data_IF_130531722758
#
_entry.id   IF_130531722758
#
_cell.length_a   1.000
_cell.length_b   1.000
_cell.length_c   1.000
_cell.angle_alpha   90.00
_cell.angle_beta   90.00
_cell.angle_gamma   90.00
#
_symmetry.space_group_name_H-M   'P 1'
#
loop_
_entity.id
_entity.type
_entity.pdbx_description
1 polymer ?
#
# COMPACT_ATOMS: atom_id res chain seq x y z
N UNK A 1 -7.99 -0.63 31.31
CA UNK A 1 -7.39 -0.46 29.96
C UNK A 1 -7.75 -1.33 28.69
N UNK A 2 -9.50 -1.47 28.72
CA UNK A 2 -10.34 -2.33 27.77
C UNK A 2 -10.82 -1.47 26.45
N UNK A 3 -11.05 -0.09 26.74
CA UNK A 3 -11.93 0.61 26.10
C UNK A 3 -10.79 1.19 24.59
N UNK A 4 -9.54 0.76 24.21
CA UNK A 4 -9.05 1.51 23.45
C UNK A 4 -9.11 -0.06 22.28
N UNK A 5 -9.68 -1.30 22.10
CA UNK A 5 -9.49 -2.10 21.39
C UNK A 5 -10.63 -2.39 20.07
N UNK A 6 -11.32 -1.81 20.90
CA UNK A 6 -12.88 -1.69 20.07
C UNK A 6 -13.19 -0.77 19.14
N UNK A 7 -12.21 0.36 19.17
CA UNK A 7 -12.65 1.78 17.79
C UNK A 7 -11.60 1.10 16.79
N UNK A 8 -10.82 0.40 16.44
CA UNK A 8 -10.67 -0.24 15.13
C UNK A 8 -10.93 -1.40 14.28
N UNK A 9 -12.13 -2.17 15.05
CA UNK A 9 -13.06 -3.13 14.42
C UNK A 9 -12.89 -2.58 13.46
N UNK A 10 -12.94 -3.56 12.28
CA UNK A 10 -12.95 -3.60 10.50
C UNK A 10 -14.84 -2.64 10.29
N UNK A 11 -15.74 -2.85 11.25
CA UNK A 11 -17.22 -2.33 11.01
C UNK A 11 -16.93 -0.49 11.14
N UNK A 12 -16.40 -0.16 12.05
CA UNK A 12 -15.97 1.23 12.76
C UNK A 12 -15.00 1.75 11.79
N UNK A 13 -13.86 1.21 10.86
CA UNK A 13 -12.95 1.68 9.95
C UNK A 13 -14.11 1.88 8.35
N UNK A 14 -14.71 1.00 8.32
CA UNK A 14 -15.08 1.80 6.86
C UNK A 14 -16.48 2.64 7.40
N UNK A 15 -16.79 2.66 8.87
CA UNK A 15 -17.91 3.74 9.35
C UNK A 15 -17.17 5.29 8.53
N UNK A 16 -16.17 5.36 9.54
CA UNK A 16 -15.73 6.31 9.32
C UNK A 16 -15.16 6.88 7.51
N UNK A 17 -15.10 5.88 7.03
CA UNK A 17 -14.30 6.48 5.42
C UNK A 17 -15.85 6.85 4.75
N UNK A 18 -16.76 6.01 5.00
CA UNK A 18 -18.39 6.50 4.69
C UNK A 18 -18.57 8.19 4.78
N UNK A 19 -18.18 8.58 6.53
CA UNK A 19 -18.78 9.55 6.74
C UNK A 19 -18.04 10.10 6.36
N UNK A 20 -16.57 10.09 5.76
CA UNK A 20 -15.38 11.11 5.44
C UNK A 20 -16.04 11.56 4.07
N UNK A 21 -16.36 10.90 3.19
CA UNK A 21 -16.96 10.48 1.45
C UNK A 21 -18.07 11.55 1.62
N UNK A 22 -19.14 11.32 2.87
CA UNK A 22 -20.50 11.89 2.69
C UNK A 22 -20.33 13.25 3.13
N UNK A 23 -19.08 13.83 3.95
CA UNK A 23 -19.03 15.20 4.43
C UNK A 23 -18.40 15.30 3.12
N UNK A 24 -17.23 15.03 2.40
CA UNK A 24 -17.04 15.30 1.03
C UNK A 24 -17.86 16.13 0.15
N UNK A 25 -18.51 15.11 -0.04
CA UNK A 25 -19.63 15.16 -1.28
C UNK A 25 -21.20 16.47 -0.68
N UNK A 26 -21.49 16.48 0.54
CA UNK A 26 -22.30 17.43 1.18
C UNK A 26 -21.08 18.72 0.94
N UNK A 27 -19.96 18.64 1.41
CA UNK A 27 -19.00 19.98 1.18
C UNK A 27 -19.01 20.76 -0.39
N UNK A 28 -19.10 19.83 -1.21
CA UNK A 28 -18.61 19.84 -2.78
C UNK A 28 -20.14 20.82 -3.06
N UNK A 29 -21.14 20.05 -2.89
CA UNK A 29 -22.98 20.63 -3.04
C UNK A 29 -22.35 22.01 -2.81
N UNK A 30 -22.56 22.19 -1.41
CA UNK A 30 -22.57 23.44 -0.65
C UNK A 30 -21.43 24.59 -1.58
N UNK A 31 -20.31 24.23 -2.09
CA UNK A 31 -19.46 24.81 -2.55
C UNK A 31 -19.81 25.32 -4.10
N UNK A 32 -20.37 24.63 -4.48
CA UNK A 32 -20.95 24.38 -5.91
C UNK A 32 -22.55 25.33 -5.79
N UNK A 33 -23.00 25.43 -4.61
CA UNK A 33 -24.31 26.16 -4.86
C UNK A 33 -23.41 27.80 -3.98
N UNK A 34 -22.89 28.13 -3.16
CA UNK A 34 -22.32 29.13 -3.24
C UNK A 34 -21.25 30.24 -4.20
N UNK A 35 -20.76 28.95 -5.40
CA UNK A 35 -20.43 29.73 -6.62
C UNK A 35 -21.25 30.11 -7.29
N UNK A 36 -22.19 29.49 -7.32
CA UNK A 36 -23.76 29.70 -8.20
C UNK A 36 -24.28 30.95 -7.98
N UNK A 37 -24.26 31.07 -6.42
CA UNK A 37 -25.14 32.18 -5.70
C UNK A 37 -24.15 33.87 -6.35
N UNK A 38 -23.28 33.39 -5.69
CA UNK A 38 -21.99 34.70 -5.83
C UNK A 38 -21.56 35.48 -7.42
N UNK A 39 -21.97 34.01 -8.46
CA UNK A 39 -22.06 34.36 -9.85
C UNK A 39 -22.97 35.33 -9.86
N UNK A 40 -24.61 35.24 -9.65
CA UNK A 40 -25.98 35.77 -9.53
C UNK A 40 -25.72 37.11 -9.19
N UNK A 41 -25.29 37.20 -7.85
CA UNK A 41 -24.69 38.27 -7.15
C UNK A 41 -23.57 39.30 -7.70
N UNK A 42 -22.59 38.94 -8.55
CA UNK A 42 -21.93 39.74 -9.24
C UNK A 42 -22.21 40.04 -10.66
N UNK A 43 -23.20 39.07 -11.41
CA UNK A 43 -23.69 39.79 -12.58
C UNK A 43 -24.55 41.09 -12.01
N UNK A 44 -25.81 40.82 -10.66
CA UNK A 44 -26.60 41.68 -10.28
C UNK A 44 -26.25 43.05 -10.08
N UNK A 45 -24.75 43.01 -9.40
CA UNK A 45 -23.82 44.12 -8.81
C UNK A 45 -23.10 44.89 -10.24
N UNK A 46 -22.96 43.94 -11.20
CA UNK A 46 -22.42 45.19 -12.79
C UNK A 46 -23.55 45.36 -13.47
N UNK A 47 -24.84 45.03 -13.48
CA UNK A 47 -25.65 45.90 -13.95
C UNK A 47 -26.45 46.87 -13.27
N UNK A 48 -26.53 46.65 -12.17
CA UNK A 48 -26.80 47.98 -11.16
C UNK A 48 -25.76 49.15 -11.30
N UNK A 49 -24.43 48.34 -11.23
CA UNK A 49 -23.19 49.90 -11.77
C UNK A 49 -23.08 50.00 -12.25
N UNK A 50 -23.41 49.68 -13.95
CA UNK A 50 -23.59 50.34 -15.24
C UNK A 50 -25.17 51.26 -14.94
N UNK A 51 -26.14 50.67 -14.38
CA UNK A 51 -27.53 51.79 -14.76
C UNK A 51 -27.07 52.85 -13.96
N UNK A 52 -26.33 52.78 -12.99
CA UNK A 52 -25.58 53.92 -11.57
C UNK A 52 -24.88 54.86 -12.42
N UNK A 53 -24.50 54.50 -13.62
CA UNK A 53 -23.22 55.34 -15.02
C UNK A 53 -23.90 55.92 -15.81
N UNK A 54 -25.05 55.32 -15.99
CA UNK A 54 -26.05 55.86 -16.96
C UNK A 54 -26.82 56.92 -16.37
N UNK A 55 -27.36 56.90 -15.13
CA UNK A 55 -27.71 57.66 -14.48
C UNK A 55 -27.13 58.74 -14.26
N UNK A 56 -25.70 58.58 -13.94
CA UNK A 56 -24.88 59.74 -13.57
C UNK A 56 -24.91 60.55 -14.66
N UNK A 57 -24.45 60.02 -16.10
CA UNK A 57 -24.14 60.65 -16.84
C UNK A 57 -25.48 61.59 -16.99
N UNK A 58 -26.89 61.53 -17.08
CA UNK A 58 -27.87 61.13 -17.61
C UNK A 58 -27.51 62.96 -16.73
N UNK A 59 -27.53 63.29 -15.14
CA UNK A 59 -28.03 64.10 -13.85
C UNK A 59 -26.84 65.19 -14.45
N UNK A 60 -25.36 64.85 -14.78
CA UNK A 60 -24.74 65.82 -15.09
C UNK A 60 -25.05 66.95 -16.61
N UNK A 61 -25.58 65.80 -17.09
CA UNK A 61 -26.03 66.47 -18.86
C UNK A 61 -27.29 67.51 -18.28
N UNK A 62 -27.89 66.93 -17.47
CA UNK A 62 -29.06 68.16 -16.98
C UNK A 62 -28.94 69.24 -16.19
N UNK A 63 -27.38 69.48 -15.40
CA UNK A 63 -27.16 70.05 -14.67
C UNK A 63 -27.86 69.93 -13.33
N UNK A 64 -28.13 68.84 -12.90
CA UNK A 64 -28.49 68.56 -11.81
C UNK A 64 -27.62 67.98 -10.66
N UNK A 65 -27.50 68.63 -9.12
CA UNK A 65 -26.61 67.69 -8.18
C UNK A 65 -26.27 66.42 -8.10
N UNK A 66 -25.02 66.39 -8.00
CA UNK A 66 -24.87 64.60 -7.97
C UNK A 66 -25.35 63.99 -7.06
N UNK A 67 -26.17 63.16 -7.30
CA UNK A 67 -26.79 61.90 -6.16
C UNK A 67 -25.96 61.27 -5.50
N UNK A 68 -25.69 61.38 -4.12
CA UNK A 68 -24.42 60.64 -2.96
C UNK A 68 -24.79 59.53 -3.42
N UNK A 69 -25.51 58.53 -3.61
CA UNK A 69 -25.90 57.15 -4.06
C UNK A 69 -25.32 56.75 -5.24
N UNK A 70 -25.05 57.28 -6.15
CA UNK A 70 -24.94 57.47 -7.31
C UNK A 70 -22.82 57.15 -7.42
N UNK A 71 -23.11 58.24 -6.38
CA UNK A 71 -21.29 58.02 -6.21
C UNK A 71 -20.91 57.72 -5.60
N UNK A 72 -21.58 56.95 -4.57
CA UNK A 72 -21.06 56.00 -3.56
C UNK A 72 -21.16 54.43 -4.18
N UNK A 73 -22.21 54.02 -4.90
CA UNK A 73 -21.97 52.90 -6.21
C UNK A 73 -20.63 53.43 -7.00
N UNK A 74 -20.77 53.75 -7.73
CA UNK A 74 -19.50 54.45 -8.90
C UNK A 74 -18.11 54.15 -8.22
N UNK A 75 -18.18 54.90 -6.49
CA UNK A 75 -16.92 54.61 -6.21
C UNK A 75 -16.52 53.49 -5.14
N UNK A 76 -16.70 53.09 -4.54
CA UNK A 76 -17.35 51.73 -4.04
C UNK A 76 -17.20 50.26 -5.37
N UNK A 77 -15.88 50.40 -6.19
CA UNK A 77 -15.18 49.48 -6.86
C UNK A 77 -15.53 48.46 -6.76
N UNK A 78 -16.03 47.28 -7.44
CA UNK A 78 -16.32 45.99 -7.29
C UNK A 78 -15.34 45.71 -7.28
N UNK A 79 -14.73 44.47 -6.59
CA UNK A 79 -13.90 43.50 -7.03
C UNK A 79 -13.96 42.51 -7.80
N UNK A 80 -14.55 43.01 -9.35
CA UNK A 80 -14.97 43.12 -10.08
C UNK A 80 -13.81 43.48 -11.34
N UNK A 81 -12.98 42.64 -11.98
CA UNK A 81 -12.44 42.93 -12.96
C UNK A 81 -12.97 43.43 -14.33
N UNK A 82 -12.86 44.48 -15.06
CA UNK A 82 -13.47 45.15 -15.96
C UNK A 82 -12.75 45.99 -17.00
N UNK A 83 -13.49 45.97 -18.40
CA UNK A 83 -12.88 46.31 -19.19
C UNK A 83 -14.00 47.89 -19.62
N UNK A 84 -14.17 48.70 -19.69
CA UNK A 84 -15.21 49.19 -20.88
C UNK A 84 -14.86 50.06 -22.08
N UNK A 85 -15.28 50.05 -22.91
CA UNK A 85 -14.56 50.59 -24.38
C UNK A 85 -15.97 51.14 -25.07
N UNK A 86 -15.89 52.18 -26.15
CA UNK A 86 -16.77 52.79 -26.67
C UNK A 86 -17.49 51.84 -27.68
N UNK A 87 -18.12 51.97 -28.68
CA UNK A 87 -18.30 51.32 -29.92
C UNK A 87 -17.70 50.86 -30.83
N UNK A 88 -16.08 51.55 -31.03
CA UNK A 88 -15.21 51.11 -31.98
C UNK A 88 -14.05 50.06 -31.25
N UNK A 89 -14.85 49.96 -29.76
CA UNK A 89 -13.84 49.10 -29.12
C UNK A 89 -12.55 49.23 -28.28
N UNK A 90 -12.35 50.91 -28.50
CA UNK A 90 -11.29 51.26 -27.29
C UNK A 90 -11.47 51.70 -26.29
N UNK A 91 -10.47 51.45 -25.62
CA UNK A 91 -10.48 51.47 -24.12
C UNK A 91 -10.54 52.67 -23.53
N UNK A 92 -11.96 52.50 -22.96
CA UNK A 92 -11.94 54.20 -21.97
C UNK A 92 -11.59 53.78 -19.97
N UNK A 93 -11.98 53.03 -19.47
CA UNK A 93 -11.46 52.62 -18.66
C UNK A 93 -11.11 50.91 -18.12
N UNK A 94 -10.79 50.97 -17.25
CA UNK A 94 -10.01 49.32 -16.91
C UNK A 94 -10.27 49.28 -15.26
N UNK A 95 -10.34 48.26 -14.42
CA UNK A 95 -10.32 48.05 -13.29
C UNK A 95 -9.37 46.37 -12.79
N UNK A 96 -8.85 46.36 -11.84
CA UNK A 96 -7.76 45.02 -11.88
C UNK A 96 -7.45 44.34 -13.03
N UNK A 97 -7.20 45.08 -14.11
CA UNK A 97 -7.21 44.45 -15.69
C UNK A 97 -5.15 44.82 -15.72
N UNK A 98 -4.06 44.26 -15.41
CA UNK A 98 -3.01 44.47 -15.60
C UNK A 98 -2.67 45.55 -16.82
N UNK A 99 -1.87 46.89 -17.07
CA UNK A 99 -1.70 47.57 -18.00
C UNK A 99 -1.33 46.80 -19.10
N UNK A 100 0.14 46.15 -18.73
CA UNK A 100 0.69 45.02 -20.05
C UNK A 100 -0.21 44.71 -20.65
N UNK A 101 -1.88 44.13 -20.45
CA UNK A 101 -3.14 43.48 -21.48
C UNK A 101 -3.53 44.86 -22.52
N UNK A 102 -3.60 45.77 -21.51
CA UNK A 102 -4.30 46.78 -22.20
C UNK A 102 -3.34 47.56 -23.49
N UNK A 103 -2.47 47.56 -23.53
CA UNK A 103 -0.90 48.38 -24.40
C UNK A 103 -0.49 47.17 -25.29
N UNK A 104 -1.28 46.05 -25.19
CA UNK A 104 -1.31 45.09 -26.16
C UNK A 104 -2.51 44.71 -27.00
N UNK A 105 -2.60 44.98 -28.32
CA UNK A 105 -3.85 44.97 -29.27
C UNK A 105 -4.24 43.34 -29.08
N UNK A 106 -3.20 42.35 -29.46
CA UNK A 106 -3.72 40.90 -29.51
C UNK A 106 -3.97 40.16 -28.32
N UNK A 107 -3.38 40.96 -26.82
CA UNK A 107 -3.84 40.46 -25.76
C UNK A 107 -4.94 40.96 -24.69
N UNK A 108 -5.37 42.20 -25.21
CA UNK A 108 -6.71 42.77 -25.23
C UNK A 108 -7.67 42.16 -25.42
N UNK A 109 -7.35 41.99 -26.85
CA UNK A 109 -8.59 40.69 -27.86
C UNK A 109 -8.85 39.81 -26.92
N UNK A 110 -7.65 38.73 -26.83
CA UNK A 110 -7.82 37.58 -25.61
C UNK A 110 -8.63 37.80 -24.61
N UNK A 111 -8.38 38.92 -24.04
CA UNK A 111 -8.96 39.48 -22.36
C UNK A 111 -10.48 39.67 -22.35
N UNK A 112 -11.06 40.11 -23.77
CA UNK A 112 -12.29 40.56 -23.67
C UNK A 112 -12.92 39.11 -24.12
N UNK A 113 -12.32 38.14 -24.91
CA UNK A 113 -12.80 37.16 -25.73
C UNK A 113 -12.99 36.22 -24.02
N UNK A 114 -11.96 36.53 -23.24
CA UNK A 114 -12.35 35.47 -22.17
C UNK A 114 -13.31 36.17 -21.59
N UNK A 115 -13.65 37.44 -21.09
CA UNK A 115 -14.30 37.88 -20.25
C UNK A 115 -15.44 37.52 -20.56
N UNK A 116 -15.98 37.56 -22.12
CA UNK A 116 -17.39 37.27 -22.66
C UNK A 116 -17.86 35.77 -22.73
N UNK A 117 -16.74 34.96 -22.86
CA UNK A 117 -16.69 33.18 -22.38
C UNK A 117 -17.51 33.11 -21.19
N UNK A 118 -16.85 33.55 -20.13
CA UNK A 118 -16.96 33.24 -18.58
C UNK A 118 -18.31 33.73 -18.28
N UNK A 119 -19.09 34.79 -18.63
CA UNK A 119 -20.61 35.39 -18.34
C UNK A 119 -21.74 35.12 -19.33
N UNK A 120 -22.67 35.37 -18.33
CA UNK A 120 -23.80 35.29 -18.61
C UNK A 120 -24.90 36.42 -18.56
N UNK A 121 -25.29 37.38 -18.90
CA UNK A 121 -25.09 38.33 -19.83
C UNK A 121 -23.93 38.39 -20.47
N UNK A 122 -23.51 38.26 -21.08
CA UNK A 122 -21.94 38.59 -21.85
C UNK A 122 -21.26 39.75 -21.80
N UNK A 123 -21.95 40.71 -22.49
CA UNK A 123 -21.58 42.34 -21.71
C UNK A 123 -22.61 43.02 -20.83
N UNK A 124 -22.19 44.25 -20.87
CA UNK A 124 -23.47 45.14 -20.12
C UNK A 124 -23.33 46.48 -21.16
N UNK A 125 -23.79 46.61 -21.56
CA UNK A 125 -24.12 48.31 -22.40
C UNK A 125 -24.87 49.26 -21.61
N UNK A 126 -24.65 50.38 -21.64
CA UNK A 126 -25.51 51.84 -21.23
C UNK A 126 -24.73 52.90 -22.09
N UNK A 127 -25.83 53.55 -22.23
CA UNK A 127 -26.41 54.37 -23.38
C UNK A 127 -25.57 55.83 -22.45
N UNK A 128 -24.50 56.65 -23.28
CA UNK A 128 -23.64 57.65 -22.79
C UNK A 128 -24.33 58.54 -23.31
N UNK A 129 -24.78 59.18 -24.95
CA UNK A 129 -26.05 60.13 -24.78
C UNK A 129 -27.05 59.00 -26.26
N UNK A 130 -27.93 59.94 -26.55
CA UNK A 130 -28.83 59.50 -27.83
C UNK A 130 -27.64 58.48 -28.66
N UNK A 131 -26.97 58.73 -29.05
CA UNK A 131 -26.85 57.76 -30.78
C UNK A 131 -25.23 57.37 -30.41
N UNK A 132 -25.08 56.75 -28.83
CA UNK A 132 -23.67 56.65 -28.43
C UNK A 132 -23.87 55.48 -27.12
N UNK A 133 -22.92 54.77 -27.29
CA UNK A 133 -23.34 53.64 -26.33
C UNK A 133 -22.02 53.05 -25.59
N UNK A 134 -21.55 52.79 -24.47
CA UNK A 134 -20.02 52.31 -23.86
C UNK A 134 -20.56 50.75 -23.40
N UNK A 135 -19.38 49.77 -23.67
CA UNK A 135 -19.21 48.17 -23.60
C UNK A 135 -18.79 48.08 -22.22
N UNK A 136 -18.93 47.55 -20.98
CA UNK A 136 -18.55 46.70 -19.88
C UNK A 136 -18.32 45.54 -20.58
N UNK A 137 -17.05 44.71 -20.42
CA UNK A 137 -16.56 43.69 -20.44
C UNK A 137 -16.16 43.37 -18.97
N UNK A 138 -16.46 42.36 -18.42
CA UNK A 138 -15.99 42.01 -17.43
C UNK A 138 -16.06 40.25 -17.00
N UNK A 139 -14.73 40.13 -16.14
CA UNK A 139 -14.72 39.11 -15.46
C UNK A 139 -15.00 38.34 -14.43
N UNK A 140 -14.47 37.04 -13.66
CA UNK A 140 -14.64 37.07 -12.62
C UNK A 140 -14.34 37.40 -11.47
N UNK A 141 -14.79 37.80 -10.41
CA UNK A 141 -14.07 37.99 -8.84
C UNK A 141 -12.91 36.64 -8.65
N UNK A 142 -12.14 37.53 -7.87
CA UNK A 142 -10.76 36.76 -7.43
C UNK A 142 -11.43 35.76 -6.29
N UNK A 143 -12.45 35.74 -5.90
CA UNK A 143 -13.61 35.19 -4.74
C UNK A 143 -14.34 33.87 -5.86
N UNK A 144 -14.44 34.76 -6.62
CA UNK A 144 -15.44 33.31 -7.81
C UNK A 144 -14.52 32.37 -7.96
N UNK A 145 -13.57 33.05 -8.99
CA UNK A 145 -12.46 32.04 -9.04
C UNK A 145 -11.72 30.78 -8.43
N UNK A 146 -11.70 31.39 -7.36
CA UNK A 146 -11.25 30.85 -5.79
C UNK A 146 -12.17 29.72 -5.35
N UNK A 147 -13.52 29.79 -5.50
CA UNK A 147 -14.45 28.83 -5.17
C UNK A 147 -14.62 27.97 -6.71
N UNK A 148 -14.05 28.31 -7.62
CA UNK A 148 -14.53 27.56 -8.92
C UNK A 148 -13.35 26.28 -8.91
N UNK A 149 -11.73 26.29 -8.26
CA UNK A 149 -11.04 25.53 -8.06
C UNK A 149 -11.19 24.95 -6.83
N UNK A 150 -11.81 25.19 -5.72
CA UNK A 150 -12.12 24.58 -4.79
C UNK A 150 -12.73 22.93 -4.94
N UNK A 151 -13.52 22.77 -5.59
CA UNK A 151 -14.12 21.38 -5.67
C UNK A 151 -12.54 20.61 -6.32
N UNK A 152 -11.97 20.90 -7.14
CA UNK A 152 -10.50 19.88 -7.70
C UNK A 152 -9.40 19.98 -6.18
N UNK A 153 -8.97 20.71 -5.69
CA UNK A 153 -8.44 20.90 -4.06
C UNK A 153 -9.00 20.03 -3.27
N UNK A 154 -10.64 20.12 -3.00
CA UNK A 154 -11.03 19.10 -2.06
C UNK A 154 -11.26 17.44 -2.75
N UNK A 155 -11.62 17.10 -4.37
CA UNK A 155 -11.16 15.68 -4.69
C UNK A 155 -9.30 15.65 -4.15
N UNK A 156 -9.14 16.24 -4.44
CA UNK A 156 -7.60 15.80 -4.13
C UNK A 156 -7.25 15.26 -2.97
N UNK A 157 -7.58 15.80 -1.75
CA UNK A 157 -7.43 16.29 -0.96
C UNK A 157 -7.98 14.50 0.56
N UNK A 158 -9.36 15.06 -0.49
CA UNK A 158 -10.15 13.45 -0.07
C UNK A 158 -9.77 12.03 -0.73
N UNK A 159 -9.23 12.10 -1.82
CA UNK A 159 -8.35 10.72 -2.54
C UNK A 159 -6.81 10.60 -1.82
N UNK A 160 -6.38 11.73 -1.22
CA UNK A 160 -4.98 11.29 -0.35
C UNK A 160 -5.52 10.84 1.01
N UNK A 161 -6.63 11.43 1.51
CA UNK A 161 -7.15 10.68 2.50
C UNK A 161 -7.35 9.21 2.38
N UNK A 162 -7.86 8.54 1.62
CA UNK A 162 -8.31 7.34 1.04
C UNK A 162 -7.05 6.87 0.78
N UNK A 163 -6.43 6.85 0.20
CA UNK A 163 -5.14 6.44 0.00
C UNK A 163 -4.17 6.01 1.63
N UNK A 164 -4.26 7.12 1.77
CA UNK A 164 -3.41 6.70 3.23
C UNK A 164 -3.98 5.96 4.58
N UNK A 165 -5.86 6.15 4.13
CA UNK A 165 -6.09 4.82 5.18
C UNK A 165 -6.47 3.54 4.66
N UNK A 166 -6.11 3.74 2.85
CA UNK A 166 -5.84 2.13 2.55
C UNK A 166 -4.25 1.48 3.07
N UNK A 167 -3.71 2.04 3.02
CA UNK A 167 -1.84 1.99 3.15
C UNK A 167 -2.10 1.70 4.78
N UNK A 168 -2.68 2.77 5.73
CA UNK A 168 -2.59 1.97 7.20
C UNK A 168 -3.48 1.24 7.49
N UNK A 169 -5.04 0.56 7.16
CA UNK A 169 -5.32 -0.40 6.83
C UNK A 169 -4.40 -1.50 6.80
N UNK A 170 -4.09 -2.08 5.36
CA UNK A 170 -2.92 -2.52 5.46
C UNK A 170 -1.97 -3.08 6.35
N UNK A 171 -1.40 -2.13 6.45
CA UNK A 171 -0.27 -2.38 7.54
C UNK A 171 -0.81 -2.61 8.66
N UNK A 172 -1.94 -2.91 9.51
CA UNK A 172 -2.45 -2.73 10.32
C UNK A 172 -3.21 -4.80 10.75
N UNK A 173 -2.98 -4.60 8.95
CA UNK A 173 -3.63 -6.41 9.12
C UNK A 173 -2.45 -6.99 9.33
N UNK A 174 -1.70 -6.91 8.69
CA UNK A 174 -0.13 -7.70 8.63
C UNK A 174 0.00 -7.84 10.20
N UNK A 175 0.27 -6.45 11.17
CA UNK A 175 0.48 -6.44 12.20
C UNK A 175 -0.30 -7.32 13.22
N UNK A 176 -1.95 -7.73 12.95
CA UNK A 176 -2.30 -8.21 13.78
C UNK A 176 -2.14 -9.74 13.61
N UNK A 177 -1.68 -10.02 11.91
CA UNK A 177 -1.66 -11.78 11.51
C UNK A 177 -0.20 -11.86 12.46
N UNK A 178 1.08 -11.14 12.27
CA UNK A 178 2.08 -11.46 13.06
C UNK A 178 1.68 -11.20 14.59
N UNK A 179 1.08 -10.70 15.21
CA UNK A 179 0.98 -10.63 16.96
C UNK A 179 0.21 -11.85 17.02
N UNK A 180 -0.70 -12.26 16.39
CA UNK A 180 -1.30 -13.49 16.48
C UNK A 180 -0.32 -15.39 16.79
N UNK A 181 0.35 -14.58 15.06
CA UNK A 181 1.61 -16.27 15.64
C UNK A 181 2.77 -16.14 16.47
N UNK A 182 2.89 -14.88 16.99
CA UNK A 182 3.77 -14.24 18.07
C UNK A 182 3.04 -15.25 19.11
N UNK A 183 1.84 -14.86 19.40
CA UNK A 183 1.42 -15.59 20.64
C UNK A 183 1.59 -16.96 20.62
N UNK A 184 0.79 -17.32 19.27
CA UNK A 184 0.83 -18.99 18.99
C UNK A 184 2.04 -19.86 19.32
N UNK A 185 3.08 -19.18 18.68
CA UNK A 185 4.30 -19.60 18.49
C UNK A 185 4.83 -19.47 20.19
N UNK A 186 4.89 -18.65 21.07
CA UNK A 186 4.94 -18.55 22.28
C UNK A 186 4.23 -19.60 23.38
N UNK A 187 3.01 -19.92 23.32
CA UNK A 187 2.22 -20.65 23.95
C UNK A 187 2.94 -22.06 23.31
N UNK A 188 2.96 -22.14 21.78
CA UNK A 188 3.44 -23.26 21.46
C UNK A 188 4.88 -23.87 21.88
N UNK A 189 5.57 -22.96 22.11
CA UNK A 189 6.96 -23.52 22.73
C UNK A 189 6.91 -23.35 24.29
N UNK A 190 6.07 -22.40 25.04
CA UNK A 190 5.95 -23.09 26.27
C UNK A 190 4.85 -24.17 26.63
N UNK A 191 4.30 -24.71 25.86
CA UNK A 191 3.39 -25.89 25.91
C UNK A 191 3.99 -27.10 25.57
N UNK A 192 5.37 -27.05 25.28
CA UNK A 192 6.37 -28.13 24.24
C UNK A 192 6.95 -28.32 25.51
N UNK A 193 7.62 -26.93 26.18
CA UNK A 193 8.81 -26.99 27.23
C UNK A 193 8.17 -27.96 27.86
N UNK A 194 7.09 -28.05 28.91
CA UNK A 194 6.38 -29.06 29.88
C UNK A 194 6.94 -30.37 29.56
N UNK A 195 6.47 -31.17 28.54
CA UNK A 195 6.65 -32.50 28.37
C UNK A 195 8.13 -32.57 27.43
N UNK A 196 8.83 -31.63 27.03
CA UNK A 196 10.31 -31.73 26.50
C UNK A 196 11.34 -32.17 27.65
N UNK A 197 11.05 -31.27 29.05
CA UNK A 197 11.47 -31.30 30.04
C UNK A 197 11.28 -32.77 30.63
N UNK A 198 9.99 -32.76 30.57
CA UNK A 198 9.58 -34.55 31.02
C UNK A 198 10.47 -35.69 30.26
N UNK A 199 10.39 -35.32 29.39
CA UNK A 199 11.36 -36.18 27.79
C UNK A 199 12.62 -36.37 28.51
N UNK A 200 13.64 -35.31 28.79
CA UNK A 200 14.85 -35.60 29.04
C UNK A 200 15.11 -36.44 30.66
N UNK A 201 13.66 -35.38 31.47
CA UNK A 201 13.85 -36.65 32.58
C UNK A 201 14.29 -38.22 32.48
N UNK A 202 13.15 -38.61 31.52
CA UNK A 202 13.20 -40.40 30.94
C UNK A 202 14.10 -40.93 30.21
N UNK A 203 15.01 -39.91 29.21
CA UNK A 203 15.67 -39.92 28.53
C UNK A 203 16.66 -40.58 29.45
N UNK A 204 17.30 -39.76 30.32
CA UNK A 204 18.04 -39.64 31.61
C UNK A 204 18.31 -40.93 32.62
N UNK A 205 16.69 -41.09 32.67
CA UNK A 205 16.46 -42.19 33.54
C UNK A 205 16.78 -43.46 33.08
N UNK A 206 16.60 -43.19 31.63
CA UNK A 206 16.78 -44.51 30.25
C UNK A 206 18.25 -44.84 30.68
N UNK A 207 19.35 -43.30 30.00
CA UNK A 207 20.58 -43.91 30.04
C UNK A 207 21.32 -44.43 31.28
N UNK A 208 20.15 -44.25 32.62
CA UNK A 208 20.85 -44.98 33.88
C UNK A 208 20.64 -46.78 33.80
N UNK A 209 19.21 -47.00 33.09
CA UNK A 209 19.63 -48.01 32.46
C UNK A 209 20.07 -48.95 31.74
N UNK A 210 19.82 -50.20 32.28
CA UNK A 210 20.41 -51.59 30.68
C UNK A 210 19.90 -51.81 29.86
N UNK A 211 20.09 -50.63 29.07
CA UNK A 211 19.03 -50.30 27.57
C UNK A 211 19.99 -50.29 26.51
N UNK A 212 19.45 -50.25 25.38
CA UNK A 212 20.82 -49.77 24.12
C UNK A 212 20.98 -48.46 24.12
N UNK A 213 22.10 -48.03 24.20
CA UNK A 213 22.79 -46.79 24.63
C UNK A 213 22.32 -45.98 23.44
N UNK A 214 22.69 -46.54 22.40
CA UNK A 214 22.43 -45.66 21.32
C UNK A 214 20.70 -45.29 20.93
N UNK A 215 19.99 -46.09 21.35
CA UNK A 215 18.31 -45.64 20.62
C UNK A 215 18.24 -44.74 21.59
N UNK A 216 18.91 -44.47 22.90
CA UNK A 216 18.90 -43.45 24.06
C UNK A 216 19.52 -41.96 23.72
N UNK A 217 20.34 -42.62 23.27
CA UNK A 217 21.20 -41.22 22.62
C UNK A 217 20.96 -40.44 21.01
N UNK A 218 19.98 -41.49 20.36
CA UNK A 218 19.01 -41.02 19.24
C UNK A 218 17.96 -40.21 19.51
N UNK A 219 16.88 -40.67 20.55
CA UNK A 219 16.30 -40.05 21.41
C UNK A 219 16.49 -38.67 22.22
N UNK A 220 17.96 -38.48 22.81
CA UNK A 220 18.01 -36.95 23.15
C UNK A 220 18.18 -36.18 21.96
N UNK A 221 19.02 -36.75 20.95
CA UNK A 221 19.17 -36.15 19.55
C UNK A 221 18.01 -35.11 19.14
N UNK A 222 17.39 -35.85 18.98
CA UNK A 222 15.63 -36.01 18.84
C UNK A 222 15.14 -34.17 19.64
N UNK A 223 15.06 -34.62 20.88
CA UNK A 223 14.97 -33.92 21.97
C UNK A 223 15.36 -32.66 21.86
N UNK A 224 16.49 -33.08 21.77
CA UNK A 224 17.81 -31.46 21.67
C UNK A 224 17.34 -30.82 20.20
N UNK A 225 17.16 -31.50 19.50
CA UNK A 225 16.49 -31.17 18.00
C UNK A 225 15.41 -30.21 18.19
N UNK A 226 14.14 -30.61 18.65
CA UNK A 226 13.16 -30.05 18.81
C UNK A 226 13.18 -28.33 20.29
N UNK A 227 14.30 -28.87 20.92
CA UNK A 227 14.21 -27.59 21.93
C UNK A 227 15.23 -26.47 21.15
N UNK A 228 15.46 -27.07 20.47
CA UNK A 228 16.50 -25.58 19.72
C UNK A 228 15.94 -24.37 18.69
N UNK A 229 14.48 -25.15 18.07
CA UNK A 229 13.54 -24.24 17.39
C UNK A 229 12.99 -23.02 18.26
N UNK A 230 13.00 -23.26 19.63
CA UNK A 230 12.63 -22.11 20.68
C UNK A 230 13.47 -20.68 20.91
N UNK A 231 14.79 -21.57 20.76
CA UNK A 231 16.13 -20.26 20.87
C UNK A 231 16.33 -18.97 20.01
N UNK A 232 15.85 -17.82 20.66
CA UNK A 232 16.45 -17.05 19.65
C UNK A 232 18.05 -16.43 19.47
N UNK A 233 18.36 -17.64 18.43
CA UNK A 233 19.80 -17.30 18.33
C UNK A 233 20.11 -16.46 17.15
N UNK A 234 20.96 -15.49 17.37
CA UNK A 234 21.01 -14.31 15.96
C UNK A 234 21.34 -15.23 14.50
N UNK A 235 21.65 -14.65 13.46
CA UNK A 235 22.17 -14.81 12.58
C UNK A 235 23.54 -15.07 12.02
N UNK A 236 24.11 -16.08 11.89
CA UNK A 236 25.78 -16.21 11.98
C UNK A 236 26.18 -16.45 10.58
N UNK A 237 27.55 -16.27 10.14
CA UNK A 237 28.11 -16.81 8.84
C UNK A 237 28.21 -18.04 9.07
N UNK A 238 27.61 -19.11 7.89
CA UNK A 238 27.43 -20.36 8.29
C UNK A 238 28.22 -21.20 6.60
N UNK A 239 28.47 -21.96 6.57
CA UNK A 239 28.30 -23.12 5.48
C UNK A 239 27.23 -23.50 4.99
N UNK A 240 26.37 -23.40 4.63
CA UNK A 240 25.37 -23.63 3.45
C UNK A 240 25.36 -25.51 3.44
N UNK A 241 25.90 -25.85 2.83
CA UNK A 241 26.53 -27.37 2.50
C UNK A 241 26.52 -28.40 3.70
N UNK A 242 27.24 -27.71 4.59
CA UNK A 242 27.22 -28.63 5.80
C UNK A 242 25.85 -28.49 6.62
N UNK A 243 25.23 -27.50 7.00
CA UNK A 243 23.93 -27.00 7.48
C UNK A 243 22.86 -28.33 6.68
N UNK A 244 23.00 -27.88 5.08
CA UNK A 244 21.74 -28.65 4.64
C UNK A 244 22.20 -30.25 4.33
N UNK A 245 23.79 -30.87 4.66
CA UNK A 245 24.16 -31.86 4.97
C UNK A 245 23.64 -33.11 5.94
N UNK A 246 23.71 -32.05 7.06
CA UNK A 246 23.33 -32.76 8.18
C UNK A 246 21.30 -32.81 8.35
N UNK A 247 21.31 -32.00 7.59
CA UNK A 247 19.33 -32.37 7.69
C UNK A 247 19.64 -33.34 7.00
N UNK A 248 20.20 -33.58 5.61
CA UNK A 248 19.79 -34.64 4.89
C UNK A 248 20.05 -35.93 5.35
N UNK A 249 21.21 -36.19 6.28
CA UNK A 249 21.85 -36.85 6.60
C UNK A 249 21.03 -37.76 8.05
N UNK A 250 20.53 -36.82 8.50
CA UNK A 250 19.73 -36.92 9.75
C UNK A 250 18.47 -37.48 9.14
N UNK A 251 17.63 -36.57 7.81
CA UNK A 251 16.56 -37.05 7.26
C UNK A 251 16.52 -38.40 6.55
N UNK A 252 17.95 -39.54 5.77
CA UNK A 252 18.31 -40.34 5.50
C UNK A 252 18.01 -41.47 5.78
N UNK A 253 18.04 -41.61 7.49
CA UNK A 253 18.09 -42.76 8.14
C UNK A 253 16.97 -42.92 8.18
N UNK A 254 15.49 -41.95 8.20
CA UNK A 254 14.30 -42.34 8.52
C UNK A 254 13.43 -42.44 7.56
N UNK A 255 13.80 -42.27 6.18
CA UNK A 255 13.22 -42.46 4.69
C UNK A 255 12.91 -44.17 4.38
N UNK A 256 12.14 -44.49 4.43
CA UNK A 256 11.65 -45.82 3.35
C UNK A 256 12.35 -46.20 2.53
N UNK A 257 12.91 -47.42 2.63
CA UNK A 257 13.57 -48.29 1.62
C UNK A 257 13.05 -47.86 0.08
N UNK A 258 11.76 -48.08 0.09
CA UNK A 258 11.31 -47.41 -0.85
C UNK A 258 11.64 -45.95 -1.61
N UNK A 259 12.08 -44.93 -0.82
CA UNK A 259 12.61 -43.90 -1.65
C UNK A 259 13.86 -43.27 -1.38
N UNK A 260 14.51 -42.69 -2.52
CA UNK A 260 15.94 -42.23 -2.35
C UNK A 260 15.88 -41.11 -2.37
N UNK A 261 16.86 -40.74 -1.78
CA UNK A 261 17.56 -39.12 -1.09
C UNK A 261 18.53 -38.88 -1.56
N UNK A 262 19.07 -37.62 -2.53
CA UNK A 262 20.14 -37.54 -3.41
C UNK A 262 20.14 -36.12 -2.81
N UNK A 263 21.62 -35.90 -2.80
CA UNK A 263 22.35 -34.41 -1.89
C UNK A 263 23.77 -34.15 -2.86
N UNK A 264 23.38 -32.84 -3.59
CA UNK A 264 24.82 -32.64 -4.55
C UNK A 264 25.19 -31.62 -3.39
N UNK A 265 25.27 -31.01 -2.20
CA UNK A 265 26.46 -29.89 -1.73
C UNK A 265 27.36 -30.72 -1.13
N UNK A 266 28.09 -32.36 -1.25
CA UNK A 266 29.07 -32.43 -1.03
C UNK A 266 30.27 -32.34 -1.95
N UNK A 267 29.49 -32.68 -3.43
CA UNK A 267 30.29 -32.19 -4.83
C UNK A 267 30.59 -30.68 -4.98
N UNK A 268 30.24 -29.74 -4.65
CA UNK A 268 29.91 -28.54 -4.93
C UNK A 268 31.17 -27.32 -3.73
N UNK A 269 31.82 -26.63 -4.11
CA UNK A 269 32.17 -25.62 -3.27
C UNK A 269 31.27 -24.88 -1.79
N UNK A 270 32.03 -24.81 -0.82
CA UNK A 270 31.57 -24.37 0.19
C UNK A 270 31.12 -23.35 -0.34
N UNK A 271 29.82 -22.96 0.14
CA UNK A 271 28.92 -21.18 0.19
C UNK A 271 28.39 -21.02 1.41
N UNK A 272 28.67 -19.50 1.68
CA UNK A 272 28.43 -18.77 3.15
C UNK A 272 27.14 -18.36 3.07
N UNK A 273 26.29 -18.03 3.81
CA UNK A 273 24.82 -17.53 4.10
C UNK A 273 25.16 -17.06 5.72
N UNK A 274 24.37 -15.73 5.73
CA UNK A 274 23.73 -15.51 7.18
C UNK A 274 22.52 -16.22 7.91
N UNK A 275 23.11 -17.45 8.23
CA UNK A 275 21.74 -18.04 9.17
C UNK A 275 21.68 -18.40 10.81
N UNK A 276 20.00 -18.59 11.33
CA UNK A 276 20.53 -19.20 12.31
C UNK A 276 20.59 -21.19 11.59
N UNK A 277 21.29 -21.72 12.28
CA UNK A 277 21.80 -23.00 11.63
C UNK A 277 20.23 -23.37 11.93
N UNK A 278 19.98 -23.91 13.31
CA UNK A 278 18.96 -24.53 13.85
C UNK A 278 17.33 -24.43 13.23
N UNK A 279 17.14 -23.46 12.99
CA UNK A 279 16.11 -22.97 12.11
C UNK A 279 16.02 -23.28 10.92
N UNK A 280 17.10 -23.12 10.29
CA UNK A 280 17.44 -23.22 8.90
C UNK A 280 17.45 -24.90 8.29
N UNK A 281 18.21 -25.88 9.33
CA UNK A 281 17.87 -26.99 9.45
C UNK A 281 16.49 -27.58 9.67
N UNK A 282 15.71 -27.01 10.46
CA UNK A 282 14.27 -27.28 10.28
C UNK A 282 13.16 -27.48 9.29
N UNK A 283 14.11 -25.63 8.39
CA UNK A 283 13.09 -25.69 7.32
C UNK A 283 13.61 -26.70 6.27
N UNK A 284 15.07 -27.14 6.13
CA UNK A 284 15.03 -27.86 5.06
C UNK A 284 14.31 -29.31 5.41
N UNK A 285 14.41 -29.64 6.92
CA UNK A 285 13.55 -31.57 6.95
C UNK A 285 12.12 -30.82 7.13
N UNK A 286 11.48 -29.51 7.20
CA UNK A 286 10.25 -29.83 6.66
C UNK A 286 9.67 -29.80 5.60
N UNK A 287 10.63 -28.86 4.29
CA UNK A 287 10.50 -29.39 3.24
C UNK A 287 10.46 -30.72 2.57
N UNK A 288 11.52 -31.75 2.88
CA UNK A 288 12.31 -33.16 3.08
C UNK A 288 10.94 -33.83 3.17
N UNK A 289 10.25 -33.54 4.41
CA UNK A 289 9.18 -34.36 4.94
C UNK A 289 7.98 -34.38 4.30
N UNK A 290 7.71 -32.90 3.37
CA UNK A 290 6.72 -32.53 2.49
C UNK A 290 6.62 -33.30 1.41
N UNK A 291 7.76 -33.29 0.74
CA UNK A 291 8.45 -34.23 -0.27
C UNK A 291 7.88 -35.62 -0.01
N UNK A 292 8.00 -36.20 0.91
CA UNK A 292 7.80 -37.96 1.32
C UNK A 292 6.66 -37.67 1.61
N UNK A 293 5.58 -37.11 1.91
CA UNK A 293 4.16 -37.16 2.31
C UNK A 293 3.76 -36.97 0.89
N UNK A 294 4.14 -36.40 0.16
CA UNK A 294 4.23 -36.23 -1.42
C UNK A 294 4.24 -37.53 -2.27
N UNK A 295 5.54 -38.17 -2.10
CA UNK A 295 5.61 -39.56 -2.46
C UNK A 295 4.70 -40.93 -2.59
N UNK A 296 4.10 -40.92 -1.39
CA UNK A 296 2.55 -42.04 -1.03
C UNK A 296 3.81 -43.11 -1.07
N UNK A 297 4.96 -43.20 -0.64
CA UNK A 297 5.72 -44.10 -0.32
C UNK A 297 6.58 -45.21 -1.11
N UNK A 298 6.69 -44.32 -2.38
CA UNK A 298 7.99 -44.49 -3.41
C UNK A 298 8.15 -43.42 -4.04
N UNK A 299 9.55 -43.35 -4.76
CA UNK A 299 10.17 -42.03 -5.63
C UNK A 299 11.14 -41.81 -5.45
N UNK A 300 11.28 -40.69 -5.70
CA UNK A 300 13.00 -39.74 -5.08
C UNK A 300 12.74 -38.35 -4.89
N UNK A 301 13.64 -37.82 -3.47
CA UNK A 301 13.39 -36.31 -3.05
C UNK A 301 15.05 -36.41 -3.69
N UNK A 302 15.73 -35.19 -4.49
CA UNK A 302 16.71 -34.67 -4.85
C UNK A 302 17.13 -32.99 -4.17
N UNK A 303 17.85 -33.13 -3.00
CA UNK A 303 18.49 -31.63 -2.63
C UNK A 303 19.39 -31.25 -3.12
N UNK A 304 19.55 -29.81 -3.75
CA UNK A 304 20.57 -29.34 -4.77
C UNK A 304 20.65 -28.09 -4.11
N UNK A 305 22.13 -27.54 -3.78
CA UNK A 305 22.50 -25.99 -3.68
C UNK A 305 23.02 -26.08 -5.08
N UNK A 306 23.03 -24.61 -5.39
CA UNK A 306 23.33 -23.73 -6.44
C UNK A 306 24.19 -22.54 -5.91
N UNK A 307 24.90 -21.83 -6.45
CA UNK A 307 24.95 -20.42 -6.09
C UNK A 307 25.22 -19.63 -7.51
N UNK A 308 25.37 -18.50 -7.21
CA UNK A 308 25.28 -17.23 -8.28
C UNK A 308 26.08 -16.02 -7.17
N UNK A 309 26.46 -15.03 -8.16
CA UNK A 309 27.32 -13.93 -7.35
C UNK A 309 26.65 -12.72 -6.03
N UNK A 310 25.56 -13.40 -6.34
CA UNK A 310 24.68 -12.65 -4.65
C UNK A 310 23.65 -13.60 -4.27
N UNK A 311 22.87 -14.98 -4.73
CA UNK A 311 22.96 -15.34 -3.87
C UNK A 311 22.89 -16.93 -4.20
N UNK A 312 22.81 -17.91 -2.64
CA UNK A 312 22.69 -19.51 -2.24
C UNK A 312 21.07 -19.53 -2.90
N UNK A 313 21.14 -20.68 -3.70
CA UNK A 313 19.57 -21.30 -4.08
C UNK A 313 19.58 -22.96 -3.68
N UNK A 314 18.44 -22.93 -2.69
CA UNK A 314 18.66 -24.53 -2.06
C UNK A 314 17.21 -25.29 -2.86
N UNK A 315 17.37 -26.38 -3.49
CA UNK A 315 16.14 -26.51 -4.02
C UNK A 315 16.07 -28.01 -3.82
N UNK A 316 14.55 -28.02 -2.72
CA UNK A 316 14.03 -29.71 -2.85
C UNK A 316 12.98 -29.96 -3.51
N UNK A 317 13.42 -30.55 -4.62
CA UNK A 317 12.92 -31.50 -5.35
C UNK A 317 12.45 -33.00 -5.22
N UNK A 318 10.57 -32.75 -5.05
CA UNK A 318 10.38 -34.67 -5.42
C UNK A 318 9.38 -34.84 -6.47
N UNK A 319 9.30 -36.54 -6.60
CA UNK A 319 8.38 -36.87 -7.86
C UNK A 319 7.34 -37.17 -7.87
N UNK A 320 6.81 -37.06 -6.18
CA UNK A 320 5.34 -36.56 -5.69
C UNK A 320 4.18 -36.50 -7.02
N UNK A 321 2.94 -36.34 -5.71
CA UNK A 321 1.62 -36.16 -6.97
C UNK A 321 1.61 -34.29 -7.33
N UNK A 322 2.64 -33.57 -7.16
CA UNK A 322 2.55 -32.63 -7.70
C UNK A 322 1.49 -31.54 -6.68
N UNK A 323 1.71 -29.90 -7.39
CA UNK A 323 0.47 -29.15 -6.63
C UNK A 323 0.45 -28.47 -7.96
N UNK A 324 -0.75 -28.55 -7.55
CA UNK A 324 -1.78 -27.85 -8.68
C UNK A 324 -1.46 -26.15 -8.96
N UNK A 325 -1.28 -25.47 -10.39
CA UNK A 325 -0.47 -23.96 -10.54
C UNK A 325 -1.11 -22.96 -9.49
N UNK A 326 -2.55 -22.78 -9.16
CA UNK A 326 -3.22 -22.36 -8.47
C UNK A 326 -3.23 -22.00 -7.01
N UNK A 327 -2.76 -23.37 -6.29
CA UNK A 327 -1.95 -23.30 -4.75
C UNK A 327 -0.96 -23.28 -4.71
N UNK A 328 0.00 -22.72 -5.74
CA UNK A 328 1.68 -22.79 -5.53
C UNK A 328 1.68 -21.54 -4.27
N UNK A 329 0.79 -20.23 -4.20
CA UNK A 329 1.01 -19.46 -3.23
C UNK A 329 0.37 -19.55 -2.06
N UNK A 330 -0.62 -20.96 -2.06
CA UNK A 330 -1.62 -20.73 -1.20
C UNK A 330 -0.95 -21.71 0.20
N UNK A 331 -0.51 -22.92 -0.57
CA UNK A 331 0.53 -24.18 0.39
C UNK A 331 1.29 -23.21 1.41
N UNK A 332 1.80 -22.19 1.49
CA UNK A 332 2.37 -20.76 2.18
C UNK A 332 1.14 -20.39 3.15
N UNK A 333 0.31 -20.28 2.99
CA UNK A 333 -0.96 -19.73 3.55
C UNK A 333 -1.09 -20.61 5.18
N UNK A 334 -1.50 -19.94 6.26
CA UNK A 334 -1.33 -20.60 7.22
C UNK A 334 -2.66 -21.39 7.49
N UNK A 335 -2.51 -22.71 7.82
CA UNK A 335 -3.78 -23.76 8.21
C UNK A 335 -3.99 -24.22 6.82
N UNK A 336 -3.53 -23.84 5.66
CA UNK A 336 -3.60 -24.93 4.55
C UNK A 336 -2.91 -26.05 4.51
N UNK A 337 -3.38 -27.15 4.39
CA UNK A 337 -3.54 -28.68 4.36
C UNK A 337 -4.28 -29.23 3.25
N UNK A 338 -3.70 -30.90 2.03
CA UNK A 338 -4.23 -31.44 1.58
C UNK A 338 -4.16 -32.70 2.94
N UNK A 339 -3.57 -32.92 3.79
CA UNK A 339 -3.73 -34.53 4.65
C UNK A 339 -5.04 -34.00 5.99
N UNK A 340 -5.14 -35.53 5.70
CA UNK A 340 -5.77 -35.50 6.85
C UNK A 340 -5.57 -35.36 8.63
N UNK A 341 -4.45 -35.19 8.63
CA UNK A 341 -3.95 -35.35 9.73
C UNK A 341 -2.64 -33.94 9.57
N UNK A 342 -2.61 -33.14 10.55
CA UNK A 342 -1.68 -31.70 10.10
C UNK A 342 -2.42 -30.49 9.97
N UNK A 343 -1.86 -29.42 10.75
CA UNK A 343 -2.32 -28.16 11.09
C UNK A 343 -2.00 -27.26 10.09
N UNK A 344 -1.29 -27.74 8.96
CA UNK A 344 -1.24 -26.71 7.85
C UNK A 344 0.19 -25.70 7.97
N UNK A 345 0.55 -25.86 9.42
CA UNK A 345 1.60 -24.77 9.39
C UNK A 345 3.03 -24.99 9.36
N UNK A 346 3.44 -26.10 8.77
CA UNK A 346 4.89 -26.56 8.08
C UNK A 346 5.33 -25.77 6.88
N UNK A 347 4.42 -25.24 6.03
CA UNK A 347 5.63 -24.67 5.01
C UNK A 347 4.89 -23.10 5.33
N UNK A 348 4.38 -22.69 5.68
CA UNK A 348 3.71 -21.27 6.75
C UNK A 348 4.67 -20.40 7.31
N UNK A 349 5.20 -21.51 8.66
CA UNK A 349 6.22 -21.02 9.35
C UNK A 349 7.62 -21.34 8.70
N UNK A 350 8.02 -22.48 7.65
CA UNK A 350 9.09 -22.41 6.52
C UNK A 350 8.80 -20.74 5.65
N UNK A 351 8.32 -20.59 5.36
CA UNK A 351 8.32 -19.07 4.42
C UNK A 351 8.82 -18.19 5.61
N UNK A 352 7.36 -17.72 6.53
CA UNK A 352 8.51 -17.24 7.92
C UNK A 352 9.71 -17.36 8.19
N UNK A 353 10.10 -17.98 8.23
CA UNK A 353 11.93 -18.61 9.10
C UNK A 353 12.46 -18.02 8.11
N UNK A 354 12.37 -18.35 6.42
CA UNK A 354 13.09 -17.84 4.88
C UNK A 354 12.96 -16.37 4.88
N UNK A 355 11.85 -15.76 5.25
CA UNK A 355 11.29 -14.64 4.59
C UNK A 355 11.36 -13.25 5.52
N UNK A 356 11.17 -13.20 6.76
CA UNK A 356 10.46 -12.47 7.89
C UNK A 356 12.44 -12.70 8.61
N UNK A 357 12.75 -13.66 8.93
CA UNK A 357 13.74 -13.85 9.77
C UNK A 357 15.39 -13.81 9.09
N UNK A 358 15.16 -14.78 7.86
CA UNK A 358 16.68 -14.87 7.25
C UNK A 358 16.92 -13.90 6.16
N UNK A 359 15.57 -13.00 5.73
CA UNK A 359 15.69 -12.04 4.74
C UNK A 359 15.67 -12.60 3.01
N UNK A 360 15.62 -13.79 3.04
CA UNK A 360 15.20 -14.57 1.90
C UNK A 360 13.87 -14.67 1.29
N UNK A 361 14.05 -15.58 0.34
CA UNK A 361 12.64 -16.43 -0.71
C UNK A 361 12.41 -17.40 -0.59
N UNK A 362 11.22 -18.24 -0.65
CA UNK A 362 10.68 -19.52 -0.71
C UNK A 362 9.76 -19.81 -2.17
N UNK A 363 9.52 -20.47 -2.44
CA UNK A 363 8.19 -20.56 -3.28
C UNK A 363 8.69 -21.68 -4.21
N UNK A 364 7.24 -22.19 -4.98
CA UNK A 364 7.58 -23.37 -6.03
C UNK A 364 8.22 -22.72 -6.79
N UNK A 365 9.02 -23.59 -7.47
CA UNK A 365 9.82 -22.88 -9.26
C UNK A 365 8.79 -23.48 -10.07
N UNK A 366 8.68 -25.29 -9.89
CA UNK A 366 8.22 -25.90 -11.41
C UNK A 366 7.24 -27.23 -10.19
N UNK A 367 6.10 -27.42 -10.77
CA UNK A 367 5.21 -28.41 -9.96
C UNK A 367 4.79 -29.26 -11.34
N UNK A 368 4.16 -29.99 -11.40
CA UNK A 368 3.38 -30.76 -11.99
C UNK A 368 2.67 -32.11 -11.53
N UNK A 369 1.41 -32.32 -11.90
CA UNK A 369 0.83 -33.41 -11.39
C UNK A 369 1.21 -34.49 -11.64
N UNK A 370 1.32 -35.35 -11.06
CA UNK A 370 2.02 -36.82 -11.17
C UNK A 370 3.19 -36.83 -11.53
N UNK A 371 3.53 -35.52 -11.60
CA UNK A 371 5.52 -35.85 -11.89
C UNK A 371 6.89 -34.92 -11.09
N UNK A 372 5.91 -34.11 -9.72
CA UNK A 372 6.91 -34.00 -8.74
C UNK A 372 6.63 -32.24 -8.42
N UNK A 373 7.63 -31.75 -7.41
CA UNK A 373 6.96 -30.27 -6.77
C UNK A 373 8.60 -30.11 -6.93
N UNK A 374 9.02 -28.60 -6.89
CA UNK A 374 10.32 -28.08 -6.64
C UNK A 374 9.97 -26.82 -5.66
N UNK A 375 10.41 -26.99 -4.44
CA UNK A 375 10.56 -26.01 -3.97
C UNK A 375 12.09 -25.17 -3.50
N UNK A 376 12.14 -23.82 -4.30
CA UNK A 376 12.87 -23.25 -4.08
C UNK A 376 13.07 -22.05 -2.94
N UNK A 377 14.34 -21.84 -1.85
CA UNK A 377 14.85 -21.80 -1.12
C UNK A 377 15.88 -20.53 -1.48
N UNK A 378 15.97 -19.00 -1.49
CA UNK A 378 16.85 -17.93 -1.70
C UNK A 378 17.47 -17.42 -0.67
N UNK A 379 18.79 -17.24 -0.89
CA UNK A 379 19.55 -16.88 0.83
C UNK A 379 20.44 -15.81 -0.29
N UNK A 380 20.55 -14.82 0.38
CA UNK A 380 21.80 -14.09 0.31
C UNK A 380 23.25 -14.18 0.34
N UNK A 381 24.51 -14.68 -0.29
CA UNK A 381 25.31 -14.75 -0.56
C UNK A 381 26.38 -14.10 0.27
N UNK A 382 27.20 -15.05 1.17
CA UNK A 382 28.33 -13.76 1.98
C UNK A 382 29.82 -14.29 1.70
N UNK A 383 30.70 -13.77 1.12
CA UNK A 383 32.22 -14.06 0.67
C UNK A 383 33.27 -13.96 2.19
N UNK A 384 33.73 -15.19 2.24
CA UNK A 384 34.43 -14.84 3.29
C UNK A 384 35.76 -13.18 2.86
N UNK A 385 35.69 -12.61 3.74
CA UNK A 385 36.57 -11.83 3.39
C UNK A 385 38.07 -12.19 3.45
#
# INVERSE_FOLDING_TARGET
MKIRRDIFSFRNRVVVIIVGVSLGMVSLLYTNNMAKRLKEKEQHDVALWAHAMERANRNVMGGSMEDPLITDIVSNGNNIPFIMTNENLEVLQFHLVPEKIIDHPDRLRRQIDKFTAENTPRTVRFWWSNDHYHIIFYGRSALLKSLYYFPYVQILVITAFILLGFIAFRSSKHDEQNRVWIGLAKETAHQLGTPTSSLLGWIEYLRSQDVDQSAVEEMNKDLTHLMKIGSETPLTPANINEVVGESVMYFRKRIPRNVTLDYNGLAIAPVQANINAALFEWVVENLMKNSLDALQGHGSIDVRISSDDKNVMIDVKDTGKGIPKGNWKRIFEPGFTTKTRGWGLGLSLSRRIVEDYHQGKIGVTESEIGKGTTIRITLKRIFEE
#
